data_IF_630457988574
#
_entry.id   IF_630457988574
#
_cell.length_a   1.000
_cell.length_b   1.000
_cell.length_c   1.000
_cell.angle_alpha   90.00
_cell.angle_beta   90.00
_cell.angle_gamma   90.00
#
_symmetry.space_group_name_H-M   'P 1'
#
loop_
_entity.id
_entity.type
_entity.pdbx_description
1 polymer ?
#
# COMPACT_ATOMS: atom_id res chain seq x y z
N UNK A 1 -16.30 -23.68 -5.93
CA UNK A 1 -16.57 -22.69 -6.83
C UNK A 1 -15.53 -23.09 -7.85
N UNK A 2 -14.38 -22.29 -7.76
CA UNK A 2 -13.10 -22.64 -8.76
C UNK A 2 -12.28 -23.90 -8.25
N UNK A 3 -11.61 -24.55 -9.44
CA UNK A 3 -10.60 -25.80 -8.70
C UNK A 3 -9.60 -25.48 -8.63
N UNK A 4 -8.80 -25.37 -7.42
CA UNK A 4 -7.58 -25.34 -6.95
C UNK A 4 -6.54 -24.82 -8.13
N UNK A 5 -6.16 -25.71 -9.21
CA UNK A 5 -5.14 -25.47 -9.94
C UNK A 5 -5.70 -24.21 -10.91
N UNK A 6 -6.70 -24.03 -11.13
CA UNK A 6 -7.44 -23.22 -11.99
C UNK A 6 -6.92 -21.64 -10.97
N UNK A 7 -7.11 -21.60 -9.63
CA UNK A 7 -6.99 -20.56 -8.91
C UNK A 7 -6.03 -20.33 -8.27
N UNK A 8 -4.32 -21.24 -8.26
CA UNK A 8 -3.35 -20.59 -8.22
C UNK A 8 -2.63 -20.47 -9.72
N UNK A 9 -3.13 -21.17 -11.11
CA UNK A 9 -2.49 -20.57 -12.08
C UNK A 9 -3.15 -18.99 -12.01
N UNK A 10 -4.30 -18.40 -11.67
CA UNK A 10 -4.77 -17.11 -11.93
C UNK A 10 -3.88 -16.34 -11.14
N UNK A 11 -3.43 -16.71 -10.05
CA UNK A 11 -2.66 -15.93 -8.93
C UNK A 11 -1.22 -15.92 -9.31
N UNK A 12 -1.02 -16.79 -10.06
CA UNK A 12 0.89 -17.01 -10.53
C UNK A 12 0.43 -15.54 -11.78
N UNK A 13 -0.49 -16.10 -12.69
CA UNK A 13 -0.38 -14.94 -13.94
C UNK A 13 -0.70 -13.83 -13.39
N UNK A 14 -1.70 -13.48 -12.81
CA UNK A 14 -1.76 -12.09 -12.63
C UNK A 14 -0.42 -11.39 -11.18
N UNK A 15 0.30 -12.25 -10.94
CA UNK A 15 1.52 -12.22 -9.75
C UNK A 15 2.53 -11.73 -11.14
N UNK A 16 2.94 -12.55 -12.15
CA UNK A 16 4.08 -12.97 -12.80
C UNK A 16 3.88 -11.46 -13.92
N UNK A 17 2.12 -11.02 -13.93
CA UNK A 17 2.42 -9.49 -14.75
C UNK A 17 3.04 -8.26 -14.32
N UNK A 18 2.17 -8.20 -12.46
CA UNK A 18 3.36 -7.42 -12.00
C UNK A 18 4.66 -7.20 -11.69
N UNK A 19 4.97 -8.22 -11.66
CA UNK A 19 6.54 -8.68 -11.83
C UNK A 19 7.27 -7.91 -13.19
N UNK A 20 6.30 -8.40 -14.42
CA UNK A 20 7.05 -7.88 -15.23
C UNK A 20 6.89 -6.44 -15.40
N UNK A 21 5.80 -6.23 -15.51
CA UNK A 21 5.23 -4.71 -15.09
C UNK A 21 7.08 -3.90 -14.39
N UNK A 22 6.82 -3.67 -12.96
CA UNK A 22 7.94 -3.54 -12.26
C UNK A 22 9.03 -3.53 -12.98
N UNK A 23 9.27 -4.98 -13.42
CA UNK A 23 10.91 -5.13 -13.85
C UNK A 23 11.28 -4.36 -15.35
N UNK A 24 10.00 -4.04 -16.44
CA UNK A 24 10.13 -3.13 -17.17
C UNK A 24 10.63 -1.69 -16.40
N UNK A 25 9.83 -1.34 -16.18
CA UNK A 25 9.97 -0.25 -15.57
C UNK A 25 11.10 -0.14 -14.88
N UNK A 26 11.43 -0.47 -14.15
CA UNK A 26 13.19 -0.74 -13.65
C UNK A 26 14.16 -0.44 -14.34
N UNK A 27 14.13 -0.86 -15.76
CA UNK A 27 15.10 -0.72 -16.90
C UNK A 27 15.24 0.67 -17.12
N UNK A 28 13.76 1.18 -16.89
CA UNK A 28 13.05 2.46 -17.93
C UNK A 28 14.07 3.80 -16.97
N UNK A 29 13.60 3.45 -15.51
CA UNK A 29 14.01 4.70 -14.30
C UNK A 29 15.21 4.72 -13.59
N UNK A 30 16.20 4.45 -13.59
CA UNK A 30 17.66 4.11 -12.41
C UNK A 30 17.51 5.35 -11.51
N UNK A 31 18.36 5.33 -10.57
CA UNK A 31 18.51 5.86 -9.35
C UNK A 31 17.48 6.18 -8.05
N UNK A 32 18.52 6.61 -6.99
CA UNK A 32 17.39 6.71 -5.94
C UNK A 32 16.26 8.08 -5.53
N UNK A 33 16.33 8.70 -7.07
CA UNK A 33 15.21 9.81 -6.42
C UNK A 33 14.41 9.58 -7.79
N UNK A 34 14.50 8.56 -8.49
CA UNK A 34 13.13 8.07 -9.06
C UNK A 34 12.50 6.93 -8.25
N UNK A 35 13.21 6.22 -7.93
CA UNK A 35 12.68 5.04 -6.97
C UNK A 35 11.82 5.57 -5.62
N UNK A 36 12.04 7.03 -5.47
CA UNK A 36 11.25 7.02 -4.06
C UNK A 36 10.68 8.03 -4.43
N UNK A 37 10.33 9.51 -5.61
CA UNK A 37 9.90 10.04 -5.81
C UNK A 37 9.46 10.56 -7.22
N UNK A 38 9.71 9.37 -8.01
CA UNK A 38 9.55 9.36 -9.74
C UNK A 38 10.18 10.86 -10.19
N UNK A 39 11.07 11.40 -9.54
CA UNK A 39 11.94 12.40 -10.12
C UNK A 39 10.43 13.55 -10.08
N UNK A 40 9.23 12.88 -9.35
CA UNK A 40 8.40 14.34 -9.39
C UNK A 40 7.49 14.77 -11.06
N UNK A 41 7.93 13.56 -11.51
CA UNK A 41 7.31 13.90 -12.94
C UNK A 41 6.01 13.42 -13.44
N UNK A 42 5.63 12.66 -12.11
CA UNK A 42 4.06 12.18 -12.12
C UNK A 42 3.06 12.82 -12.63
N UNK A 43 2.00 12.95 -13.49
CA UNK A 43 0.87 14.02 -13.85
C UNK A 43 -0.29 13.78 -12.72
N UNK A 44 -1.23 14.61 -12.70
CA UNK A 44 -2.23 14.91 -11.47
C UNK A 44 -3.02 13.62 -11.77
N UNK A 45 -3.19 13.18 -13.01
CA UNK A 45 -4.19 11.65 -12.91
C UNK A 45 -3.57 10.59 -12.65
N UNK A 46 -2.23 10.59 -13.26
CA UNK A 46 -1.62 9.09 -12.54
C UNK A 46 -0.82 9.42 -11.20
N UNK A 47 -1.11 10.59 -10.30
CA UNK A 47 -0.71 10.50 -9.39
C UNK A 47 -2.03 9.91 -8.19
N UNK A 48 -3.58 10.47 -8.75
CA UNK A 48 -4.82 10.59 -8.39
C UNK A 48 -4.97 8.74 -8.09
N UNK A 49 -4.54 8.71 -9.05
CA UNK A 49 -5.20 7.20 -9.34
C UNK A 49 -3.78 6.08 -8.46
N UNK A 50 -2.75 6.48 -8.54
CA UNK A 50 -1.60 5.40 -7.68
C UNK A 50 -2.09 6.33 -5.99
N UNK A 51 -2.33 6.75 -5.89
CA UNK A 51 -3.12 7.02 -4.51
C UNK A 51 -4.14 6.43 -4.16
N UNK A 52 -5.38 6.17 -5.07
CA UNK A 52 -6.56 5.71 -4.88
C UNK A 52 -6.21 3.90 -4.88
N UNK A 53 -5.67 3.69 -6.02
CA UNK A 53 -4.63 2.16 -5.88
C UNK A 53 -4.22 1.57 -4.35
N UNK A 54 -3.36 2.66 -3.96
CA UNK A 54 -2.53 2.44 -2.50
C UNK A 54 -3.85 2.46 -1.84
N UNK A 55 -4.93 3.28 -1.20
CA UNK A 55 -6.03 3.33 -0.68
C UNK A 55 -6.60 2.06 -0.60
N UNK A 56 -6.96 1.40 -1.66
CA UNK A 56 -8.15 0.16 -1.94
C UNK A 56 -7.27 -1.22 -2.13
N UNK A 57 -6.47 -1.43 -1.07
CA UNK A 57 -6.20 -2.96 -0.89
C UNK A 57 -7.05 -4.00 -0.43
N UNK A 58 -6.73 -5.13 -0.40
CA UNK A 58 -7.65 -6.79 -0.28
C UNK A 58 -8.72 -6.04 1.45
N UNK A 59 -7.75 -5.75 1.88
CA UNK A 59 -8.24 -5.03 3.38
C UNK A 59 -9.48 -4.33 3.53
N UNK A 60 -9.66 -3.73 2.50
CA UNK A 60 -11.18 -2.94 2.21
C UNK A 60 -12.14 -3.77 2.24
N UNK A 61 -12.27 -5.21 1.69
CA UNK A 61 -13.31 -6.05 1.90
C UNK A 61 -13.55 -6.42 2.82
N UNK A 62 -12.97 -6.55 3.94
CA UNK A 62 -13.20 -7.20 5.02
C UNK A 62 -13.13 -6.06 6.20
N UNK A 63 -12.33 -5.44 6.10
CA UNK A 63 -12.77 -4.25 7.61
C UNK A 63 -13.86 -3.52 7.67
N UNK A 64 -14.35 -2.62 6.51
CA UNK A 64 -15.57 -2.45 6.54
C UNK A 64 -16.95 -3.74 6.93
N UNK A 65 -16.49 -4.39 6.24
CA UNK A 65 -17.83 -5.67 6.32
C UNK A 65 -17.67 -6.24 7.95
N UNK A 66 -16.17 -6.51 8.61
CA UNK A 66 -16.58 -6.80 10.05
C UNK A 66 -16.77 -5.49 10.64
N UNK A 67 -16.50 -4.28 10.48
CA UNK A 67 -16.77 -3.03 11.42
C UNK A 67 -18.45 -2.97 11.22
N UNK A 68 -19.44 -3.46 10.19
CA UNK A 68 -20.91 -3.69 10.45
C UNK A 68 -21.47 -4.41 11.28
N UNK A 69 -20.38 -5.75 11.36
CA UNK A 69 -20.75 -6.81 12.06
C UNK A 69 -21.05 -6.90 13.53
N UNK A 70 -19.88 -5.99 14.04
CA UNK A 70 -19.97 -5.83 15.26
C UNK A 70 -20.60 -4.12 15.99
N UNK A 71 -20.57 -3.48 14.96
CA UNK A 71 -20.98 -2.10 15.64
C UNK A 71 -22.53 -1.44 14.64
N UNK A 72 -22.57 -2.31 13.65
CA UNK A 72 -24.03 -1.60 12.62
C UNK A 72 -23.10 -0.71 11.66
N UNK A 73 -24.19 0.07 11.45
CA UNK A 73 -24.20 1.40 10.60
C UNK A 73 -23.00 2.57 11.10
N UNK A 74 -23.26 2.87 12.62
CA UNK A 74 -22.44 3.50 13.24
C UNK A 74 -20.72 3.03 13.37
N UNK A 75 -20.80 2.10 13.08
CA UNK A 75 -18.97 1.18 12.76
C UNK A 75 -18.65 1.60 11.38
N UNK A 76 -19.39 1.71 10.96
CA UNK A 76 -19.16 1.89 8.86
C UNK A 76 -18.90 3.24 8.63
N UNK A 77 -20.12 3.98 9.31
CA UNK A 77 -19.69 5.73 9.20
C UNK A 77 -18.14 6.50 9.84
N UNK A 78 -18.15 5.59 11.38
CA UNK A 78 -17.11 5.96 11.83
C UNK A 78 -15.52 5.27 11.53
N UNK A 79 -15.52 3.99 10.61
CA UNK A 79 -14.45 3.73 9.80
C UNK A 79 -14.33 5.11 8.05
N UNK A 80 -15.24 4.87 7.99
CA UNK A 80 -15.25 5.92 6.39
C UNK A 80 -14.60 7.52 6.83
N UNK A 81 -15.09 7.55 8.02
CA UNK A 81 -14.73 9.26 8.60
C UNK A 81 -13.55 8.89 9.12
N UNK A 82 -12.75 8.18 10.13
CA UNK A 82 -11.51 7.82 10.00
C UNK A 82 -10.72 7.75 9.04
N UNK A 83 -11.07 6.88 7.91
CA UNK A 83 -9.81 6.86 6.85
C UNK A 83 -10.33 7.87 5.79
N UNK A 84 -10.87 8.39 5.70
CA UNK A 84 -11.37 10.02 4.82
C UNK A 84 -10.41 11.14 5.52
N UNK A 85 -10.42 11.42 6.66
CA UNK A 85 -10.22 12.75 7.86
C UNK A 85 -8.45 12.70 7.57
N UNK A 86 -7.84 11.72 7.55
CA UNK A 86 -6.22 11.91 7.26
C UNK A 86 -5.84 12.59 6.03
N UNK A 87 -6.98 12.35 4.96
CA UNK A 87 -6.42 12.74 3.28
C UNK A 87 -7.33 14.11 3.28
N UNK A 88 -8.45 14.68 3.76
CA UNK A 88 -8.21 15.85 3.94
C UNK A 88 -7.40 16.93 4.67
N UNK A 89 -7.04 16.31 6.31
CA UNK A 89 -5.93 17.01 7.10
C UNK A 89 -4.45 17.36 5.84
N UNK A 90 -4.23 16.15 4.86
CA UNK A 90 -3.29 16.08 4.11
C UNK A 90 -3.26 17.40 2.54
N UNK A 91 -4.63 17.52 2.32
CA UNK A 91 -4.91 18.43 1.19
C UNK A 91 -4.34 20.24 2.38
N UNK A 92 -4.77 20.39 3.43
CA UNK A 92 -4.24 21.85 3.66
C UNK A 92 -2.93 21.56 4.35
N UNK A 93 -2.42 20.98 4.86
CA UNK A 93 -1.35 20.64 5.66
C UNK A 93 0.17 20.83 4.89
N UNK A 94 -0.37 19.11 3.54
CA UNK A 94 0.43 18.99 2.51
C UNK A 94 1.09 20.38 1.64
N UNK A 95 0.65 21.62 1.08
CA UNK A 95 1.04 22.69 0.42
C UNK A 95 1.48 23.80 2.12
N UNK A 96 1.40 23.69 2.83
CA UNK A 96 2.00 24.31 4.16
C UNK A 96 3.97 23.56 4.35
N UNK A 97 3.62 22.10 3.82
CA UNK A 97 4.56 21.34 4.33
C UNK A 97 5.44 21.61 3.25
N UNK A 98 4.71 21.76 2.15
CA UNK A 98 5.49 22.15 0.77
C UNK A 98 6.56 23.17 0.37
N UNK A 99 5.87 24.25 1.30
CA UNK A 99 6.35 25.82 1.78
C UNK A 99 7.85 25.93 2.35
N UNK A 100 7.77 25.20 3.21
CA UNK A 100 8.64 24.89 4.51
C UNK A 100 9.62 24.38 4.19
N UNK A 101 9.09 22.87 3.32
CA UNK A 101 9.97 21.80 3.03
C UNK A 101 10.63 21.59 1.90
N UNK A 102 10.63 22.45 0.91
CA UNK A 102 10.47 22.65 -0.68
C UNK A 102 11.16 21.01 -1.30
N UNK A 103 12.71 20.56 -0.37
CA UNK A 103 13.32 20.11 -1.15
C UNK A 103 13.18 18.55 -0.36
N UNK A 104 12.22 18.29 0.66
CA UNK A 104 11.76 17.69 1.07
C UNK A 104 11.44 16.00 0.14
N UNK A 105 11.67 14.66 0.53
CA UNK A 105 11.21 13.35 -0.09
C UNK A 105 10.30 12.66 0.64
N UNK A 106 10.08 12.75 1.41
CA UNK A 106 9.64 12.04 2.76
C UNK A 106 9.12 13.29 3.68
N UNK A 107 7.67 12.57 4.04
CA UNK A 107 7.43 13.20 5.50
C UNK A 107 7.70 13.04 7.22
N UNK A 108 8.64 11.93 7.44
CA UNK A 108 9.48 11.21 8.19
C UNK A 108 10.76 12.48 8.20
N UNK A 109 11.09 12.74 6.81
CA UNK A 109 12.34 13.72 6.78
C UNK A 109 11.94 15.24 6.67
N UNK A 110 10.80 15.77 7.10
CA UNK A 110 10.16 17.03 7.55
C UNK A 110 10.09 16.65 9.06
N UNK A 111 9.79 15.85 9.62
CA UNK A 111 10.02 15.19 11.15
C UNK A 111 10.87 15.35 11.95
N UNK A 112 11.60 14.55 11.32
CA UNK A 112 13.50 14.75 11.01
C UNK A 112 13.78 15.97 11.59
N UNK A 113 13.63 17.17 10.47
CA UNK A 113 13.84 18.24 10.73
C UNK A 113 13.29 19.43 11.31
N UNK A 114 12.06 19.17 11.44
CA UNK A 114 11.29 19.89 12.34
C UNK A 114 11.52 19.66 13.69
N UNK A 115 11.45 18.36 14.31
CA UNK A 115 11.24 18.16 15.95
C UNK A 115 12.30 17.05 16.45
N UNK A 116 13.33 17.09 15.66
CA UNK A 116 14.90 16.39 15.87
C UNK A 116 14.73 15.00 15.81
N UNK A 117 16.21 14.15 16.43
CA UNK A 117 16.26 12.80 16.09
C UNK A 117 15.76 12.23 16.91
N UNK A 118 15.49 12.59 18.06
CA UNK A 118 14.41 11.50 18.63
C UNK A 118 12.68 11.05 18.59
N UNK A 119 12.17 11.90 18.28
CA UNK A 119 10.84 12.15 17.36
C UNK A 119 10.78 11.27 16.40
N UNK A 120 12.07 11.57 15.56
CA UNK A 120 11.91 11.28 14.46
C UNK A 120 12.34 9.31 14.52
N UNK A 121 13.16 8.86 15.84
CA UNK A 121 12.94 7.45 15.49
C UNK A 121 11.85 6.97 16.09
N UNK A 122 11.49 7.43 17.26
CA UNK A 122 10.30 6.69 17.57
C UNK A 122 9.01 6.64 16.58
N UNK A 123 8.33 8.17 15.39
CA UNK A 123 7.87 7.88 14.33
C UNK A 123 8.45 6.35 13.48
N UNK A 124 9.09 6.54 13.28
CA UNK A 124 10.34 5.63 12.25
C UNK A 124 9.87 4.12 13.10
N UNK A 125 9.78 3.98 13.77
CA UNK A 125 9.67 2.58 14.59
C UNK A 125 8.25 1.95 14.45
N UNK A 126 7.14 3.15 14.79
CA UNK A 126 6.00 2.91 14.43
C UNK A 126 5.89 2.63 13.60
N UNK A 127 5.93 3.43 12.50
CA UNK A 127 6.08 3.32 11.12
C UNK A 127 6.24 2.31 10.29
N UNK A 128 7.28 2.06 11.14
CA UNK A 128 7.78 0.13 9.96
C UNK A 128 6.99 -0.71 10.67
N UNK A 129 6.53 -0.74 12.29
CA UNK A 129 5.62 -1.96 12.36
C UNK A 129 3.99 -1.57 12.22
N UNK A 130 3.69 -0.29 11.86
CA UNK A 130 2.30 -0.20 11.31
C UNK A 130 2.09 -0.66 9.64
N UNK A 131 3.30 -0.52 8.89
CA UNK A 131 3.56 -1.09 7.25
C UNK A 131 3.75 -2.69 7.18
N UNK A 132 4.24 -2.73 8.26
CA UNK A 132 4.18 -4.70 8.46
C UNK A 132 3.23 -5.28 8.57
N UNK A 133 2.53 -5.24 9.56
CA UNK A 133 1.30 -5.03 10.58
C UNK A 133 0.34 -4.94 9.04
N UNK A 134 0.04 -3.90 8.08
CA UNK A 134 -0.81 -3.79 7.05
C UNK A 134 -0.08 -4.54 6.15
N UNK A 135 1.15 -4.81 5.62
CA UNK A 135 1.53 -6.06 4.81
C UNK A 135 0.88 -7.14 4.93
N UNK A 136 1.10 -7.51 6.44
CA UNK A 136 0.60 -8.56 6.70
C UNK A 136 -0.81 -9.33 6.17
N UNK A 137 -1.73 -7.87 6.74
CA UNK A 137 -3.53 -8.36 6.43
C UNK A 137 -3.39 -8.05 5.61
N UNK A 138 -2.77 -7.31 4.45
CA UNK A 138 -3.14 -7.23 2.67
C UNK A 138 -3.51 -8.93 2.39
N UNK A 139 -1.64 -9.28 2.31
CA UNK A 139 -1.19 -10.62 2.05
C UNK A 139 -2.54 -12.07 2.92
N UNK A 140 -3.21 -11.83 3.83
CA UNK A 140 -3.83 -12.84 4.80
C UNK A 140 -5.17 -12.28 4.05
N UNK A 141 -5.45 -11.31 3.70
CA UNK A 141 -7.02 -10.87 3.19
C UNK A 141 -6.92 -11.49 1.36
N UNK A 142 -5.79 -11.34 0.85
CA UNK A 142 -5.88 -12.12 -0.36
C UNK A 142 -5.94 -13.55 -0.76
N UNK A 143 -5.00 -13.98 0.64
CA UNK A 143 -5.02 -15.57 0.79
C UNK A 143 -6.24 -16.32 1.37
N UNK A 144 -6.79 -15.66 2.13
CA UNK A 144 -8.59 -15.82 2.54
C UNK A 144 -9.82 -15.74 1.84
N UNK A 145 -9.78 -14.82 0.63
CA UNK A 145 -10.55 -15.11 -0.54
C UNK A 145 -9.86 -16.39 -0.85
N UNK A 146 -8.75 -16.34 -1.59
CA UNK A 146 -8.63 -17.16 -1.96
C UNK A 146 -9.29 -18.86 -1.84
N UNK A 147 -8.66 -18.86 -0.45
CA UNK A 147 -8.96 -20.31 0.26
C UNK A 147 -10.17 -20.29 0.06
N UNK A 148 -11.33 -19.29 0.18
CA UNK A 148 -12.56 -19.41 1.06
C UNK A 148 -13.07 -19.57 -1.10
N UNK A 149 -12.89 -19.49 -1.81
CA UNK A 149 -13.29 -19.88 -3.58
C UNK A 149 -12.68 -21.24 -3.54
N UNK A 150 -11.36 -21.43 -3.04
CA UNK A 150 -10.87 -22.73 -4.29
C UNK A 150 -10.87 -24.17 -2.81
N UNK A 151 -10.28 -23.87 -1.97
CA UNK A 151 -9.71 -24.26 -1.00
C UNK A 151 -8.34 -24.12 -0.92
N UNK A 152 -7.71 -24.00 -1.69
CA UNK A 152 -6.50 -23.44 -1.50
C UNK A 152 -5.43 -23.28 -0.20
N UNK A 153 -4.60 -24.03 0.11
CA UNK A 153 -3.74 -23.47 1.25
C UNK A 153 -3.58 -21.91 1.28
N UNK A 154 -3.68 -21.54 2.52
CA UNK A 154 -3.48 -20.32 2.85
C UNK A 154 -2.08 -19.60 2.76
N UNK A 155 -1.07 -20.43 3.28
CA UNK A 155 0.13 -20.34 3.02
C UNK A 155 0.56 -20.43 2.10
N UNK A 156 0.04 -20.93 0.81
CA UNK A 156 0.84 -21.04 -0.49
C UNK A 156 0.39 -19.70 -1.47
N UNK A 157 -0.93 -18.95 -0.80
CA UNK A 157 -1.19 -18.11 -1.71
C UNK A 157 -0.40 -17.12 -1.33
N UNK A 158 -0.58 -17.36 0.34
CA UNK A 158 0.43 -15.81 0.99
C UNK A 158 1.98 -15.94 0.84
N UNK A 159 2.79 -16.87 0.13
CA UNK A 159 4.10 -17.23 -0.45
C UNK A 159 4.16 -16.39 -1.74
N UNK A 160 3.20 -17.11 -2.53
CA UNK A 160 3.22 -16.16 -3.94
C UNK A 160 2.97 -14.82 -4.16
N UNK A 161 2.17 -14.53 -3.14
CA UNK A 161 1.61 -12.85 -3.14
C UNK A 161 2.79 -11.89 -2.86
N UNK A 162 3.52 -12.54 -1.30
CA UNK A 162 4.53 -11.67 -0.91
C UNK A 162 5.66 -11.73 -1.80
N UNK A 163 6.32 -12.67 -2.45
CA UNK A 163 7.34 -13.33 -3.04
C UNK A 163 7.17 -12.67 -4.46
N UNK A 164 5.94 -12.19 -5.35
CA UNK A 164 5.58 -11.34 -6.13
C UNK A 164 5.70 -9.93 -5.74
N UNK A 165 5.12 -9.39 -4.91
CA UNK A 165 5.14 -7.74 -4.16
C UNK A 165 6.97 -7.20 -3.95
N UNK A 166 7.20 -8.57 -3.34
CA UNK A 166 8.67 -7.87 -2.65
C UNK A 166 9.02 -7.89 -4.33
N UNK A 167 9.51 -8.44 -5.14
CA UNK A 167 9.64 -8.32 -6.42
C UNK A 167 9.83 -7.45 -7.38
N UNK A 168 8.34 -6.92 -7.51
CA UNK A 168 7.86 -5.75 -8.28
C UNK A 168 8.39 -4.78 -7.65
N UNK A 169 8.08 -4.34 -6.52
CA UNK A 169 8.70 -3.37 -5.14
C UNK A 169 10.27 -3.01 -4.80
N UNK A 170 10.56 -4.23 -4.35
CA UNK A 170 12.33 -3.99 -4.52
C UNK A 170 12.86 -3.36 -6.16
N UNK A 171 12.32 -3.60 -7.10
CA UNK A 171 12.76 -3.05 -8.79
C UNK A 171 11.80 -2.16 -8.72
N UNK A 172 10.55 -1.75 -9.06
CA UNK A 172 9.73 -0.70 -9.75
C UNK A 172 9.71 0.53 -9.14
N UNK A 173 9.69 0.31 -7.78
CA UNK A 173 9.72 1.91 -6.55
C UNK A 173 8.36 2.18 -6.80
N UNK A 174 8.06 3.96 -7.09
CA UNK A 174 7.15 4.29 -6.67
C UNK A 174 6.16 4.88 -8.45
N UNK A 175 6.77 4.11 -9.33
CA UNK A 175 6.00 4.25 -10.57
C UNK A 175 5.58 2.77 -11.25
#
# INVERSE_FOLDING_TARGET
FLSQSTSLILVITVSLIFVFIGLVYSKSYQGLNNYLTANRSVGFFSLSTSLVASALGAWILFGPASAATWGGVGAVIGYSLGTAFPMIALIYLGKKIRTVFPKGKTLIEFLRKRFGKNLFKLILLITIFYMFIFLCAEITAVAMLINYISGTALWITALIVLVATLSYTLYGGLR
#
